data_IF_252033514577
#
_entry.id   IF_252033514577
#
_cell.length_a   1.000
_cell.length_b   1.000
_cell.length_c   1.000
_cell.angle_alpha   90.00
_cell.angle_beta   90.00
_cell.angle_gamma   90.00
#
_symmetry.space_group_name_H-M   'P 1'
#
loop_
_entity.id
_entity.type
_entity.pdbx_description
1 polymer ?
#
# COMPACT_ATOMS: atom_id res chain seq x y z
N UNK A 1 -50.10 -10.38 14.34
CA UNK A 1 -48.45 -8.91 14.13
C UNK A 1 -49.28 -8.20 13.77
N UNK A 2 -49.49 -6.60 14.32
CA UNK A 2 -50.00 -5.25 13.71
C UNK A 2 -49.19 -4.83 12.85
N UNK A 3 -49.74 -4.25 11.66
CA UNK A 3 -48.65 -3.83 10.56
C UNK A 3 -48.02 -3.02 10.79
N UNK A 4 -47.72 -2.09 11.16
CA UNK A 4 -46.55 -1.50 11.50
C UNK A 4 -45.47 -2.13 12.48
N UNK A 5 -45.59 -3.54 13.06
CA UNK A 5 -44.37 -3.68 13.61
C UNK A 5 -43.71 -4.74 12.59
N UNK A 6 -44.36 -5.39 11.54
CA UNK A 6 -44.03 -5.41 10.50
C UNK A 6 -42.92 -4.73 9.65
N UNK A 7 -43.67 -3.55 9.70
CA UNK A 7 -42.84 -2.47 8.60
C UNK A 7 -41.32 -2.11 9.68
N UNK A 8 -41.80 -1.47 10.79
CA UNK A 8 -40.07 -1.31 11.84
C UNK A 8 -39.69 -2.59 11.65
N UNK A 9 -39.56 -3.82 11.46
CA UNK A 9 -38.65 -4.69 11.62
C UNK A 9 -37.74 -4.85 10.21
N UNK A 10 -38.86 -4.84 8.74
CA UNK A 10 -38.21 -4.67 7.98
C UNK A 10 -37.33 -3.40 7.79
N UNK A 11 -37.82 -2.40 8.00
CA UNK A 11 -36.76 -0.92 7.85
C UNK A 11 -35.19 -1.53 8.18
N UNK A 12 -35.56 -1.83 9.89
CA UNK A 12 -34.22 -2.38 10.78
C UNK A 12 -33.63 -3.19 10.05
N UNK A 13 -34.23 -4.16 9.47
CA UNK A 13 -33.11 -5.15 8.59
C UNK A 13 -32.83 -4.38 7.32
N UNK A 14 -32.97 -3.79 6.57
CA UNK A 14 -32.68 -2.80 5.78
C UNK A 14 -31.58 -1.74 5.70
N UNK A 15 -31.92 -1.12 7.05
CA UNK A 15 -30.82 -0.59 7.53
C UNK A 15 -29.48 -1.51 8.04
N UNK A 16 -30.18 -2.40 8.32
CA UNK A 16 -28.59 -3.31 8.83
C UNK A 16 -28.08 -3.91 8.02
N UNK A 17 -28.41 -4.24 7.01
CA UNK A 17 -27.80 -4.70 5.81
C UNK A 17 -26.79 -3.64 5.16
N UNK A 18 -27.56 -2.41 5.65
CA UNK A 18 -26.70 -1.94 4.32
C UNK A 18 -25.35 -0.67 5.21
N UNK A 19 -24.79 -1.22 6.31
CA UNK A 19 -23.94 -0.53 7.33
C UNK A 19 -22.70 -1.20 6.95
N UNK A 20 -22.66 -2.03 5.67
CA UNK A 20 -20.96 -2.99 5.33
C UNK A 20 -20.49 -1.86 4.17
N UNK A 21 -21.09 -1.43 3.44
CA UNK A 21 -20.26 -0.61 2.62
C UNK A 21 -20.37 0.71 2.95
N UNK A 22 -18.80 0.85 3.26
CA UNK A 22 -18.27 1.64 2.98
C UNK A 22 -18.25 3.01 1.53
N UNK A 23 -19.33 3.31 1.05
CA UNK A 23 -19.64 4.51 0.05
C UNK A 23 -18.62 5.60 -0.11
N UNK A 24 -17.56 5.53 -0.06
CA UNK A 24 -16.59 6.75 -0.24
C UNK A 24 -15.74 6.61 -1.52
N UNK A 25 -15.44 7.21 -2.14
CA UNK A 25 -14.59 7.46 -3.29
C UNK A 25 -13.17 7.37 -1.72
N UNK A 26 -12.30 6.75 -2.41
CA UNK A 26 -10.91 6.65 -1.82
C UNK A 26 -9.90 5.98 -2.82
N UNK A 27 -8.68 6.59 -2.11
CA UNK A 27 -7.55 6.01 -3.10
C UNK A 27 -6.62 5.73 -1.97
N UNK A 28 -6.56 4.55 -2.71
CA UNK A 28 -5.30 3.58 -1.65
C UNK A 28 -3.92 3.77 -2.26
N UNK A 29 -2.79 4.70 -1.55
CA UNK A 29 -1.49 4.34 -2.33
C UNK A 29 -1.17 3.21 -1.59
N UNK A 30 -0.44 1.82 -2.24
CA UNK A 30 0.09 0.52 -1.61
C UNK A 30 1.56 0.94 -2.33
N UNK A 31 2.63 1.65 -1.19
CA UNK A 31 4.00 1.19 -1.04
C UNK A 31 4.31 -0.19 -0.57
N UNK A 32 4.91 -0.81 -1.38
CA UNK A 32 5.91 -2.03 -0.72
C UNK A 32 6.80 -2.65 -1.93
N UNK A 33 8.04 -3.17 -0.54
CA UNK A 33 9.04 -3.96 -1.29
C UNK A 33 9.27 -5.16 -0.38
N UNK A 34 10.09 -6.05 -1.12
CA UNK A 34 10.31 -7.07 -0.66
C UNK A 34 11.23 -7.56 -1.13
N UNK A 35 11.69 -8.67 0.21
CA UNK A 35 13.57 -9.02 -0.01
C UNK A 35 14.73 -8.41 -0.37
N UNK A 36 14.77 -7.36 0.74
CA UNK A 36 15.41 -6.60 0.62
C UNK A 36 16.86 -6.95 1.09
N UNK A 37 17.01 -8.18 1.39
CA UNK A 37 18.22 -8.72 1.99
C UNK A 37 19.72 -7.74 2.42
N UNK A 38 19.15 -7.13 3.10
CA UNK A 38 20.39 -6.24 3.25
C UNK A 38 21.04 -5.00 2.83
N UNK A 39 20.78 -4.63 1.74
CA UNK A 39 21.22 -4.01 0.68
C UNK A 39 20.59 -2.48 1.00
N UNK A 40 21.52 -2.35 2.39
CA UNK A 40 20.95 -0.68 2.92
C UNK A 40 22.08 0.09 1.82
N UNK A 41 23.17 -0.34 1.23
CA UNK A 41 24.04 0.14 0.29
C UNK A 41 23.27 0.22 -1.57
N UNK A 42 23.71 1.63 -2.14
CA UNK A 42 23.40 0.69 -3.70
C UNK A 42 24.11 -0.21 -3.75
N UNK A 43 23.91 -1.04 -4.97
CA UNK A 43 23.82 -1.94 -5.77
C UNK A 43 24.50 -1.69 -7.13
N UNK A 44 25.06 -2.33 -8.04
CA UNK A 44 25.64 -2.81 -9.30
C UNK A 44 24.44 -3.83 -10.07
N UNK A 45 24.64 -3.64 -11.45
CA UNK A 45 23.76 -4.22 -11.96
C UNK A 45 24.02 -5.77 -11.90
N UNK A 46 25.06 -6.39 -10.72
CA UNK A 46 25.22 -7.73 -10.60
C UNK A 46 25.00 -7.83 -8.96
N UNK A 47 24.26 -7.32 -8.56
CA UNK A 47 23.81 -7.31 -7.26
C UNK A 47 24.65 -6.87 -5.69
N UNK A 48 26.12 -6.50 -6.13
CA UNK A 48 27.20 -6.46 -5.51
C UNK A 48 27.08 -4.71 -4.84
N UNK A 49 27.69 -4.61 -3.73
CA UNK A 49 27.51 -2.86 -3.34
C UNK A 49 28.50 -2.11 -4.40
N UNK A 50 27.97 -1.23 -4.65
CA UNK A 50 28.05 -0.79 -5.88
C UNK A 50 29.43 0.31 -5.26
N UNK A 51 30.62 0.79 -6.12
CA UNK A 51 31.86 1.27 -6.25
C UNK A 51 31.09 2.69 -6.25
N UNK A 52 32.28 3.62 -5.55
CA UNK A 52 31.98 5.31 -5.99
C UNK A 52 31.95 5.70 -7.44
N UNK A 53 32.68 5.05 -8.32
CA UNK A 53 32.93 5.16 -9.79
C UNK A 53 32.12 4.50 -10.36
N UNK A 54 31.17 3.61 -9.57
CA UNK A 54 29.65 3.31 -10.55
C UNK A 54 28.58 4.11 -10.06
N UNK A 55 28.87 4.65 -9.13
CA UNK A 55 27.74 5.18 -8.52
C UNK A 55 27.78 6.68 -9.45
N UNK A 56 29.14 7.55 -9.52
CA UNK A 56 29.19 9.05 -10.42
C UNK A 56 29.17 8.55 -11.97
N UNK A 57 28.50 7.61 -12.52
CA UNK A 57 28.97 6.80 -13.98
C UNK A 57 27.16 6.45 -14.08
N UNK A 58 26.55 6.79 -12.76
CA UNK A 58 25.05 6.42 -12.49
C UNK A 58 24.50 5.04 -12.68
N UNK A 59 25.67 4.12 -12.85
CA UNK A 59 25.34 2.61 -12.59
C UNK A 59 24.86 1.64 -11.87
N UNK A 60 24.53 2.14 -10.33
CA UNK A 60 23.88 1.91 -9.14
C UNK A 60 22.35 2.11 -9.15
N UNK A 61 21.77 1.10 -8.29
CA UNK A 61 20.18 1.46 -8.30
C UNK A 61 20.24 1.01 -6.53
N UNK A 62 18.71 0.93 -6.17
CA UNK A 62 18.26 1.08 -5.45
C UNK A 62 19.15 1.70 -4.39
N UNK A 63 19.41 0.89 -2.57
CA UNK A 63 19.87 1.69 -1.51
C UNK A 63 18.97 2.23 -0.78
N UNK A 64 19.04 2.37 0.83
CA UNK A 64 17.56 3.29 1.49
C UNK A 64 17.87 4.50 1.11
N UNK A 65 19.45 5.47 1.00
CA UNK A 65 19.12 6.86 0.55
C UNK A 65 17.93 7.03 -0.70
N UNK A 66 18.03 6.19 -1.82
CA UNK A 66 17.20 6.31 -2.81
C UNK A 66 15.84 5.93 -2.55
N UNK A 67 15.45 4.60 -1.55
CA UNK A 67 14.22 4.84 -0.95
C UNK A 67 13.83 5.45 -0.32
N UNK A 68 13.86 6.24 0.36
CA UNK A 68 13.70 7.21 1.58
C UNK A 68 13.64 8.66 0.58
N UNK A 69 13.96 8.49 -1.09
CA UNK A 69 14.14 10.00 -1.77
C UNK A 69 12.35 9.85 -2.25
N UNK A 70 12.36 8.43 -2.53
CA UNK A 70 11.35 8.01 -3.03
C UNK A 70 9.61 7.47 -2.91
N UNK A 71 9.82 7.60 -1.33
CA UNK A 71 8.82 7.57 -0.44
C UNK A 71 8.70 8.57 0.28
#
# INVERSE_FOLDING_TARGET
MNTLIKRALLSVSVLGLSSGAALADYTLTILHINDWHSRIESNNKYESTCSAEDETEGKCIGGAARLVTAV
#
